data_IF_577736248741
#
_entry.id   IF_577736248741
#
_cell.length_a   1.000
_cell.length_b   1.000
_cell.length_c   1.000
_cell.angle_alpha   90.00
_cell.angle_beta   90.00
_cell.angle_gamma   90.00
#
_symmetry.space_group_name_H-M   'P 1'
#
loop_
_entity.id
_entity.type
_entity.pdbx_description
1 polymer ?
#
# COMPACT_ATOMS: atom_id res chain seq x y z
N UNK A 1 -12.41 10.24 -6.09
CA UNK A 1 -11.54 9.20 -5.43
C UNK A 1 -10.45 9.82 -6.19
N UNK A 2 -9.65 10.51 -5.11
CA UNK A 2 -8.33 10.88 -5.31
C UNK A 2 -7.09 9.89 -6.17
N UNK A 3 -6.06 9.88 -6.91
CA UNK A 3 -5.49 9.38 -7.16
C UNK A 3 -3.88 9.46 -7.18
N UNK A 4 -3.18 8.97 -6.59
CA UNK A 4 -1.51 9.09 -6.27
C UNK A 4 -1.14 8.52 -7.40
N UNK A 5 -0.91 7.49 -7.85
CA UNK A 5 -0.25 6.53 -8.76
C UNK A 5 -0.48 7.16 -9.88
N UNK A 6 0.11 6.96 -11.13
CA UNK A 6 0.06 7.42 -12.37
C UNK A 6 1.54 6.42 -13.14
N UNK A 7 1.45 6.56 -14.56
CA UNK A 7 2.07 6.12 -15.39
C UNK A 7 2.83 7.02 -15.98
N UNK A 8 2.46 8.38 -15.68
CA UNK A 8 3.27 9.31 -16.49
C UNK A 8 4.35 10.03 -15.82
N UNK A 9 5.37 10.31 -16.21
CA UNK A 9 6.70 11.25 -15.51
C UNK A 9 5.92 12.44 -15.24
N UNK A 10 6.34 13.01 -14.12
CA UNK A 10 5.88 14.44 -13.56
C UNK A 10 7.00 15.01 -13.09
N UNK A 11 6.90 16.23 -13.24
CA UNK A 11 8.20 17.12 -12.32
C UNK A 11 7.96 16.37 -10.62
N UNK A 12 7.16 16.25 -10.29
CA UNK A 12 6.96 16.18 -8.99
C UNK A 12 6.46 14.92 -8.54
N UNK A 13 7.29 14.19 -9.15
CA UNK A 13 6.35 12.52 -8.51
C UNK A 13 7.86 11.46 -8.23
N UNK A 14 7.42 10.88 -7.41
CA UNK A 14 8.57 9.56 -7.06
C UNK A 14 8.29 8.53 -7.53
N UNK A 15 9.38 8.01 -8.17
CA UNK A 15 9.51 7.49 -9.41
C UNK A 15 9.69 5.81 -8.59
N UNK A 16 9.32 4.78 -8.90
CA UNK A 16 9.12 3.39 -8.15
C UNK A 16 9.86 2.67 -8.55
N UNK A 17 10.53 2.72 -9.77
CA UNK A 17 11.50 1.90 -10.70
C UNK A 17 12.87 2.92 -10.39
N UNK A 18 13.93 2.36 -9.92
CA UNK A 18 15.36 3.07 -9.97
C UNK A 18 16.26 1.69 -9.91
N UNK A 19 17.28 2.39 -11.39
CA UNK A 19 18.16 1.96 -11.48
C UNK A 19 17.58 0.31 -12.15
N UNK A 20 16.90 0.09 -12.70
CA UNK A 20 15.37 -1.15 -13.13
C UNK A 20 15.11 -2.03 -11.88
N UNK A 21 15.47 -1.49 -10.92
CA UNK A 21 14.84 -1.90 -9.80
C UNK A 21 13.58 -1.28 -8.60
N UNK A 22 12.55 -2.03 -8.24
CA UNK A 22 11.48 -1.60 -7.40
C UNK A 22 11.62 -1.04 -6.43
N UNK A 23 11.73 -0.12 -6.32
CA UNK A 23 11.48 0.62 -4.80
C UNK A 23 11.37 -0.17 -3.32
N UNK A 24 12.18 -0.77 -2.36
CA UNK A 24 12.05 -1.68 -1.75
C UNK A 24 11.12 -1.28 -0.77
N UNK A 25 9.48 -2.42 0.19
CA UNK A 25 8.52 -2.09 0.59
C UNK A 25 9.40 -2.54 1.96
N UNK A 26 9.18 -1.12 3.29
CA UNK A 26 9.29 -1.55 4.35
C UNK A 26 8.38 -1.66 5.53
N UNK A 27 8.56 -3.01 6.10
CA UNK A 27 7.02 -3.19 7.11
C UNK A 27 8.22 -3.65 7.85
N UNK A 28 8.09 -2.79 9.35
CA UNK A 28 8.23 -3.34 11.00
C UNK A 28 7.73 -4.79 11.15
N UNK A 29 8.58 -5.56 11.76
CA UNK A 29 8.70 -6.49 12.45
C UNK A 29 7.59 -6.69 13.37
N UNK A 30 7.89 -5.24 13.94
CA UNK A 30 6.57 -5.20 15.41
C UNK A 30 5.39 -4.99 15.23
N UNK A 31 4.78 -4.77 13.85
CA UNK A 31 3.48 -4.71 13.34
C UNK A 31 2.99 -5.76 13.11
N UNK A 32 1.69 -6.25 12.67
CA UNK A 32 0.63 -6.87 12.91
C UNK A 32 1.12 -7.91 11.57
N UNK A 33 1.32 -9.26 11.63
CA UNK A 33 1.54 -10.10 10.85
C UNK A 33 0.36 -9.97 9.26
N UNK A 34 -0.83 -9.50 9.92
CA UNK A 34 -1.76 -9.78 8.29
C UNK A 34 -1.03 -8.39 7.82
N UNK A 35 -0.09 -7.26 8.50
CA UNK A 35 0.51 -6.16 7.56
C UNK A 35 1.33 -6.80 6.76
N UNK A 36 2.36 -7.43 7.07
CA UNK A 36 3.37 -8.50 6.51
C UNK A 36 2.80 -9.04 5.55
N UNK A 37 2.08 -10.16 5.57
CA UNK A 37 1.46 -10.50 4.66
C UNK A 37 0.50 -9.51 3.05
N UNK A 38 0.22 -8.65 4.11
CA UNK A 38 -0.22 -7.73 3.02
C UNK A 38 0.45 -6.67 1.74
N UNK A 39 1.61 -7.06 2.60
CA UNK A 39 3.00 -5.77 2.30
C UNK A 39 3.61 -6.74 1.45
N UNK A 40 3.94 -8.26 1.50
CA UNK A 40 3.86 -9.58 0.47
C UNK A 40 3.25 -9.31 -0.57
N UNK A 41 1.84 -8.99 -0.34
CA UNK A 41 0.77 -9.06 -1.55
C UNK A 41 0.87 -8.34 -2.46
N UNK A 42 1.36 -6.72 -1.77
CA UNK A 42 1.65 -5.66 -2.79
C UNK A 42 2.72 -6.10 -3.30
N UNK A 43 3.88 -6.33 -3.07
CA UNK A 43 5.19 -7.07 -4.00
C UNK A 43 5.02 -7.85 -4.97
N UNK A 44 3.48 -8.56 -4.93
CA UNK A 44 3.23 -9.63 -5.87
C UNK A 44 2.66 -8.59 -6.55
N UNK A 45 1.93 -7.85 -6.12
CA UNK A 45 1.19 -7.34 -7.26
C UNK A 45 2.02 -6.28 -7.86
N UNK A 46 2.57 -5.65 -7.45
CA UNK A 46 3.69 -4.68 -8.11
C UNK A 46 4.53 -5.77 -9.04
N UNK A 47 5.15 -6.42 -8.52
CA UNK A 47 5.62 -7.34 -9.65
C UNK A 47 4.86 -8.05 -11.22
N UNK A 48 3.69 -8.16 -10.63
CA UNK A 48 2.77 -8.16 -11.92
C UNK A 48 2.67 -7.12 -12.44
N UNK A 49 2.52 -5.95 -12.58
CA UNK A 49 2.54 -4.46 -13.08
C UNK A 49 3.64 -4.64 -14.23
N UNK A 50 4.97 -4.54 -12.95
CA UNK A 50 6.05 -4.06 -13.46
C UNK A 50 7.17 -5.27 -13.75
N UNK A 51 6.93 -5.89 -13.92
CA UNK A 51 7.62 -7.42 -14.38
C UNK A 51 8.82 -7.44 -12.97
N UNK A 52 9.20 -6.62 -12.22
CA UNK A 52 10.27 -6.82 -11.11
C UNK A 52 9.63 -6.54 -10.36
N UNK A 53 9.98 -7.75 -8.96
CA UNK A 53 9.15 -7.91 -7.84
C UNK A 53 9.97 -6.93 -6.69
N UNK A 54 9.55 -5.90 -5.75
CA UNK A 54 9.96 -5.50 -5.01
C UNK A 54 10.40 -6.12 -3.75
N UNK A 55 11.35 -6.03 -3.16
CA UNK A 55 12.32 -6.62 -1.98
C UNK A 55 11.46 -6.08 -0.93
N UNK A 56 11.07 -6.98 0.02
CA UNK A 56 10.13 -6.89 1.03
C UNK A 56 10.73 -6.90 2.73
N UNK A 57 11.56 -5.39 3.33
CA UNK A 57 12.35 -5.27 4.40
C UNK A 57 11.80 -4.67 5.55
N UNK A 58 12.48 -5.25 6.50
CA UNK A 58 12.07 -4.60 8.07
C UNK A 58 12.36 -3.32 8.33
N UNK A 59 13.91 -2.99 7.76
CA UNK A 59 14.47 -1.69 8.13
C UNK A 59 14.67 -0.77 7.05
N UNK A 60 14.08 0.54 7.13
CA UNK A 60 14.61 1.54 5.81
C UNK A 60 16.09 1.21 5.64
N UNK A 61 16.86 1.82 4.29
CA UNK A 61 17.75 2.21 4.12
C UNK A 61 18.06 3.30 4.15
N UNK A 62 19.00 3.81 3.44
CA UNK A 62 19.24 5.44 2.85
C UNK A 62 18.72 5.96 1.90
N UNK A 63 17.68 4.95 1.42
CA UNK A 63 17.26 5.85 -0.04
C UNK A 63 15.87 5.51 0.30
N UNK A 64 15.28 5.97 -0.95
CA UNK A 64 13.79 5.95 -1.35
C UNK A 64 13.59 4.49 -1.50
N UNK A 65 12.16 4.48 -0.55
CA UNK A 65 11.09 3.59 0.04
C UNK A 65 10.09 3.07 -0.18
N UNK A 66 8.80 2.14 0.05
CA UNK A 66 7.58 2.22 0.09
C UNK A 66 7.36 2.13 1.80
N UNK A 67 6.87 2.92 2.71
CA UNK A 67 6.85 2.55 3.70
C UNK A 67 5.45 2.13 4.44
N UNK A 68 5.53 0.88 4.97
CA UNK A 68 4.06 0.39 5.30
C UNK A 68 4.11 0.24 6.90
N UNK A 69 3.04 0.53 7.41
CA UNK A 69 2.71 0.57 9.09
C UNK A 69 1.72 1.42 9.49
N UNK A 70 1.25 0.68 10.45
CA UNK A 70 0.06 0.49 11.45
C UNK A 70 0.71 2.23 12.46
N UNK A 71 0.45 2.86 12.29
CA UNK A 71 0.12 4.34 13.64
C UNK A 71 -0.02 3.39 15.42
N UNK A 72 1.42 3.71 15.84
CA UNK A 72 1.78 3.11 17.24
C UNK A 72 2.23 2.07 17.28
N UNK A 73 2.19 0.92 16.06
CA UNK A 73 2.61 -0.25 15.97
C UNK A 73 3.81 -0.61 15.09
N UNK A 74 4.18 1.05 14.25
CA UNK A 74 5.63 0.96 13.41
C UNK A 74 6.04 1.56 13.47
N UNK A 75 7.32 1.72 14.04
CA UNK A 75 8.36 2.49 14.44
C UNK A 75 8.49 3.75 13.56
N UNK A 76 8.82 3.47 11.98
CA UNK A 76 9.42 4.00 10.98
C UNK A 76 7.89 4.66 10.82
N UNK A 77 6.60 4.60 10.60
CA UNK A 77 5.54 5.02 10.50
C UNK A 77 5.45 6.67 11.55
N UNK A 78 5.81 6.14 13.06
CA UNK A 78 5.59 6.92 14.20
C UNK A 78 6.71 8.15 14.43
N UNK A 79 8.19 7.42 13.71
CA UNK A 79 8.63 8.33 13.31
C UNK A 79 8.72 9.85 12.24
N UNK A 80 7.90 9.28 10.96
CA UNK A 80 7.73 10.39 10.52
C UNK A 80 6.42 10.72 10.88
N UNK A 81 5.45 10.17 11.44
CA UNK A 81 4.16 10.81 12.44
C UNK A 81 4.79 12.12 13.76
N UNK A 82 5.89 12.25 14.36
CA UNK A 82 6.39 12.59 15.37
C UNK A 82 7.43 13.83 14.95
N UNK A 83 7.98 13.74 13.75
CA UNK A 83 8.40 15.01 12.54
C UNK A 83 7.63 15.68 11.90
N UNK A 84 5.98 15.39 11.84
CA UNK A 84 5.11 16.55 10.96
C UNK A 84 5.04 15.77 9.70
N UNK A 85 5.82 15.04 9.21
CA UNK A 85 6.00 14.44 7.55
C UNK A 85 4.49 13.91 7.13
N UNK A 86 3.54 13.16 7.51
CA UNK A 86 2.82 12.79 7.50
C UNK A 86 1.40 13.37 8.34
N UNK A 87 0.22 13.77 8.12
CA UNK A 87 -0.73 14.05 8.59
C UNK A 87 -1.71 12.53 9.08
N UNK A 88 -1.21 12.56 10.84
CA UNK A 88 -1.95 11.36 11.39
C UNK A 88 -3.34 11.92 12.35
N UNK A 89 -3.55 13.20 12.57
CA UNK A 89 -4.26 13.86 13.12
C UNK A 89 -6.09 12.89 12.92
N UNK A 90 -5.78 12.82 11.18
CA UNK A 90 -7.10 12.32 10.87
C UNK A 90 -7.39 10.54 10.89
N UNK A 91 -6.54 9.86 11.22
CA UNK A 91 -6.12 8.24 11.85
C UNK A 91 -6.90 8.50 13.19
N UNK A 92 -6.48 9.15 14.15
CA UNK A 92 -6.63 9.16 15.40
C UNK A 92 -7.98 9.08 15.83
N UNK A 93 -8.42 9.55 14.58
CA UNK A 93 -10.34 9.75 14.84
C UNK A 93 -11.24 8.87 14.44
N UNK A 94 -10.44 8.14 13.33
CA UNK A 94 -11.34 6.97 12.30
C UNK A 94 -10.80 5.58 12.59
N UNK A 95 -11.47 4.76 13.01
CA UNK A 95 -11.42 3.17 12.90
C UNK A 95 -11.13 2.55 11.78
N UNK A 96 -10.12 1.84 11.25
CA UNK A 96 -10.12 1.25 9.62
C UNK A 96 -9.68 2.39 8.29
N UNK A 97 -9.30 3.05 8.99
CA UNK A 97 -8.73 4.11 8.29
C UNK A 97 -7.41 3.85 7.75
N UNK A 98 -7.11 4.62 6.52
CA UNK A 98 -5.70 5.02 6.14
C UNK A 98 -5.20 6.80 5.66
N UNK A 99 -4.28 6.79 5.69
CA UNK A 99 -3.72 7.81 5.04
C UNK A 99 -2.45 7.04 3.85
N UNK A 100 -2.29 8.04 2.44
CA UNK A 100 -1.31 7.78 1.83
C UNK A 100 -0.57 8.96 1.33
N UNK A 101 0.44 9.47 0.98
CA UNK A 101 1.10 10.28 0.53
C UNK A 101 2.58 10.26 0.59
N UNK A 102 3.05 10.93 -0.50
CA UNK A 102 4.76 10.85 -0.57
C UNK A 102 5.61 12.01 -0.03
N UNK A 103 6.05 11.24 1.29
CA UNK A 103 7.03 12.18 1.64
C UNK A 103 8.77 12.56 1.41
N UNK A 104 9.33 13.69 1.34
CA UNK A 104 10.56 13.67 0.91
C UNK A 104 11.84 13.58 2.30
N UNK A 105 13.12 13.21 1.89
CA UNK A 105 14.08 13.31 3.19
C UNK A 105 14.21 11.63 3.33
N UNK A 106 14.30 10.96 2.35
CA UNK A 106 14.59 10.56 0.78
C UNK A 106 13.02 10.37 0.61
N UNK A 107 12.77 10.80 -0.76
CA UNK A 107 11.14 10.64 -1.15
C UNK A 107 10.75 9.66 -0.70
N UNK A 108 9.70 8.91 -0.39
CA UNK A 108 9.34 7.74 0.19
C UNK A 108 7.91 7.88 0.19
N UNK A 109 6.80 6.71 -0.77
CA UNK A 109 5.44 6.77 -0.43
C UNK A 109 4.86 5.24 0.81
N UNK A 110 4.50 6.63 1.65
CA UNK A 110 4.22 5.74 2.97
C UNK A 110 2.51 5.50 3.11
N UNK A 111 2.31 4.46 3.56
CA UNK A 111 0.86 3.84 3.51
C UNK A 111 0.58 3.86 5.20
N UNK A 112 -0.41 5.03 5.63
CA UNK A 112 -0.17 4.71 7.38
C UNK A 112 -1.57 4.55 7.27
N UNK A 113 -1.98 3.22 7.99
CA UNK A 113 -3.56 3.02 8.87
C UNK A 113 -3.70 3.77 10.64
N UNK A 114 -4.79 3.94 10.30
CA UNK A 114 -5.32 3.60 12.18
C UNK A 114 -4.96 2.92 12.82
N UNK A 115 -5.16 1.46 12.11
CA UNK A 115 -5.21 0.02 12.91
C UNK A 115 -4.81 -0.80 11.81
N UNK A 116 -4.49 -2.38 12.24
CA UNK A 116 -4.25 -3.51 11.00
C UNK A 116 -4.86 -3.66 9.85
N UNK A 117 -6.65 -3.63 9.92
CA UNK A 117 -7.25 -3.51 8.66
C UNK A 117 -7.06 -2.25 7.59
N UNK A 118 -7.19 -0.70 8.49
CA UNK A 118 -6.73 0.53 7.48
C UNK A 118 -5.49 0.49 7.07
N UNK A 119 -4.14 -0.37 7.82
CA UNK A 119 -3.39 -0.26 6.88
C UNK A 119 -3.17 -1.49 5.61
N UNK A 120 -3.90 -2.64 5.82
CA UNK A 120 -4.01 -2.95 4.66
C UNK A 120 -4.95 -2.57 3.41
N UNK A 121 -5.97 -1.96 4.05
CA UNK A 121 -6.74 -1.14 2.45
C UNK A 121 -6.23 -0.25 2.39
N UNK A 122 -5.53 0.84 3.03
CA UNK A 122 -4.52 1.61 2.42
C UNK A 122 -3.54 0.99 1.11
N UNK A 123 -2.75 -0.73 1.38
CA UNK A 123 -2.12 -1.01 1.06
C UNK A 123 -2.77 -2.15 -0.59
N UNK A 124 -3.93 -2.46 -0.23
CA UNK A 124 -4.98 -2.63 -1.40
C UNK A 124 -5.46 -1.87 -2.27
N UNK A 125 -5.58 -0.17 -1.90
CA UNK A 125 -5.80 0.92 -2.37
C UNK A 125 -4.29 1.34 -3.53
N UNK A 126 -2.99 1.54 -2.77
CA UNK A 126 -2.16 1.51 -3.93
C UNK A 126 -2.01 -0.02 -5.03
N UNK A 127 -2.56 -1.43 -4.79
CA UNK A 127 -2.57 -2.17 -5.90
C UNK A 127 -3.13 -1.58 -6.54
N UNK A 128 -4.79 -1.74 -6.21
CA UNK A 128 -5.58 -0.66 -7.25
C UNK A 128 -5.86 0.14 -7.91
N UNK A 129 -4.66 1.39 -7.35
CA UNK A 129 -4.36 2.35 -8.16
C UNK A 129 -2.93 1.82 -9.17
N UNK A 130 -2.10 0.89 -8.96
CA UNK A 130 -1.48 0.79 -9.55
C UNK A 130 -1.74 -0.29 -10.74
N UNK A 131 -3.06 -0.71 -10.96
CA UNK A 131 -3.46 -1.48 -12.29
C UNK A 131 -3.79 -3.00 -11.68
N UNK A 132 -3.93 -3.13 -10.40
CA UNK A 132 -4.42 -4.57 -10.15
C UNK A 132 -5.93 -4.29 -9.92
N UNK A 133 -6.60 -5.54 -10.81
CA UNK A 133 -8.17 -4.99 -10.63
C UNK A 133 -8.51 -5.88 -9.07
N UNK A 134 -9.36 -5.02 -8.54
CA UNK A 134 -10.24 -6.37 -6.80
C UNK A 134 -10.51 -7.61 -7.23
N UNK A 135 -10.96 -7.41 -8.31
CA UNK A 135 -11.60 -8.89 -9.38
C UNK A 135 -10.57 -9.71 -9.74
N UNK A 136 -9.35 -9.72 -9.97
CA UNK A 136 -8.37 -9.79 -11.26
C UNK A 136 -8.68 -11.93 -10.83
N UNK A 137 -8.70 -12.41 -9.24
CA UNK A 137 -8.43 -13.71 -9.05
C UNK A 137 -9.83 -13.95 -9.44
N UNK A 138 -11.27 -13.76 -8.67
CA UNK A 138 -12.38 -14.30 -9.02
C UNK A 138 -12.79 -14.11 -10.88
N UNK A 139 -12.49 -13.10 -11.59
CA UNK A 139 -13.01 -12.57 -12.40
C UNK A 139 -11.61 -13.05 -14.19
N UNK A 140 -10.88 -13.69 -13.87
CA UNK A 140 -9.88 -13.46 -14.21
C UNK A 140 -9.11 -12.65 -15.43
N UNK A 141 -8.78 -11.31 -14.49
CA UNK A 141 -8.54 -9.70 -14.87
C UNK A 141 -7.02 -9.80 -15.00
N UNK A 142 -6.22 -9.67 -16.35
CA UNK A 142 -4.88 -9.60 -16.14
C UNK A 142 -4.30 -8.32 -15.01
N UNK A 143 -3.80 -8.39 -14.46
CA UNK A 143 -2.70 -6.67 -14.41
C UNK A 143 -2.54 -6.32 -15.29
N UNK A 144 -2.53 -4.67 -15.17
CA UNK A 144 -2.33 -3.64 -16.28
C UNK A 144 -0.87 -3.63 -16.00
N UNK A 145 0.05 -3.92 -16.72
CA UNK A 145 1.18 -4.18 -17.09
C UNK A 145 1.49 -2.49 -17.97
N UNK A 146 2.98 -2.29 -16.86
CA UNK A 146 3.78 -0.88 -17.41
C UNK A 146 4.85 -1.14 -16.92
N UNK A 147 5.91 -0.01 -17.95
CA UNK A 147 7.35 0.29 -17.72
C UNK A 147 7.40 1.05 -16.45
N UNK A 148 6.80 1.65 -15.92
CA UNK A 148 7.02 3.05 -15.26
C UNK A 148 5.83 2.89 -14.72
N UNK A 149 6.09 3.26 -13.12
CA UNK A 149 5.03 4.03 -12.04
C UNK A 149 5.67 5.04 -11.54
N UNK A 150 4.66 5.82 -10.96
CA UNK A 150 5.01 6.89 -10.01
C UNK A 150 4.16 7.57 -8.88
N UNK A 151 4.35 7.96 -8.03
CA UNK A 151 3.32 8.30 -6.78
C UNK A 151 3.64 9.77 -7.09
N UNK A 152 2.68 10.38 -7.03
CA UNK A 152 2.28 12.16 -6.99
C UNK A 152 2.93 12.78 -5.74
N UNK A 153 3.63 13.72 -5.76
CA UNK A 153 4.00 14.63 -4.44
C UNK A 153 2.66 15.36 -4.59
N UNK A 154 2.58 15.66 -3.52
CA UNK A 154 1.46 17.07 -2.87
C UNK A 154 -0.12 16.35 -2.96
N UNK A 155 0.02 15.43 -3.62
CA UNK A 155 -1.56 14.45 -3.13
C UNK A 155 -1.50 13.67 -2.16
N UNK A 156 -2.25 13.61 -1.00
CA UNK A 156 -2.27 13.30 -0.15
C UNK A 156 -3.88 12.37 -0.10
N UNK A 157 -4.09 10.60 -0.06
CA UNK A 157 -5.28 10.57 0.44
C UNK A 157 -5.54 9.90 1.79
N UNK A 158 -6.59 10.31 1.93
CA UNK A 158 -7.35 10.15 3.37
C UNK A 158 -8.76 9.34 3.02
N UNK A 159 -9.08 8.18 3.69
CA UNK A 159 -10.39 7.17 4.04
C UNK A 159 -10.59 6.28 4.98
N UNK A 160 -11.62 6.24 5.19
CA UNK A 160 -12.14 5.37 5.91
C UNK A 160 -13.44 5.01 5.94
N UNK A 161 -13.92 3.46 6.26
CA UNK A 161 -15.25 2.98 6.14
C UNK A 161 -16.30 4.00 6.50
N UNK A 162 -17.29 3.95 5.49
CA UNK A 162 -18.52 4.76 5.64
C UNK A 162 -19.81 4.16 6.93
N UNK A 163 -19.56 2.75 6.94
CA UNK A 163 -19.99 2.12 7.48
C UNK A 163 -19.58 1.37 8.39
N UNK A 164 -19.47 0.69 10.10
CA UNK A 164 -19.12 0.00 10.93
C UNK A 164 -18.92 -1.95 10.60
N UNK A 165 -20.19 -2.09 10.23
CA UNK A 165 -20.25 -3.53 9.73
C UNK A 165 -20.37 -4.03 8.13
N UNK A 166 -19.10 -4.28 7.54
CA UNK A 166 -19.17 -4.52 6.19
C UNK A 166 -18.65 -6.20 5.63
N UNK A 167 -19.14 -6.65 4.93
CA UNK A 167 -18.75 -8.09 4.59
C UNK A 167 -19.05 -8.51 3.34
N UNK A 168 -19.10 -10.05 3.13
CA UNK A 168 -19.58 -10.59 2.21
C UNK A 168 -19.82 -11.47 2.49
N UNK A 169 -21.11 -12.46 2.18
CA UNK A 169 -21.26 -14.32 2.28
C UNK A 169 -20.77 -14.83 1.15
N UNK A 170 -20.11 -15.34 1.26
CA UNK A 170 -19.05 -16.48 0.57
C UNK A 170 -20.20 -17.87 1.15
N UNK A 171 -20.74 -18.20 -0.13
CA UNK A 171 -21.34 -19.40 -0.06
C UNK A 171 -20.51 -20.99 -0.58
N UNK A 172 -20.21 -21.45 0.30
CA UNK A 172 -18.89 -22.86 0.24
C UNK A 172 -19.07 -24.15 -0.95
N UNK A 173 -20.60 -23.33 -1.52
CA UNK A 173 -20.92 -24.65 -2.89
C UNK A 173 -19.91 -24.80 -3.98
N UNK A 174 -18.79 -25.32 -3.56
CA UNK A 174 -17.78 -26.43 -4.29
C UNK A 174 -17.59 -25.24 -5.65
N UNK A 175 -16.36 -25.27 -6.27
CA UNK A 175 -14.99 -25.13 -5.94
C UNK A 175 -14.47 -23.68 -5.49
N UNK A 176 -15.27 -22.70 -5.42
CA UNK A 176 -14.60 -21.59 -5.38
C UNK A 176 -13.62 -21.17 -4.07
N UNK A 177 -14.48 -21.51 -2.76
CA UNK A 177 -13.71 -21.13 -1.92
C UNK A 177 -12.39 -21.58 -1.55
N UNK A 178 -12.81 -23.37 -1.49
CA UNK A 178 -11.62 -23.79 -1.26
C UNK A 178 -10.23 -24.05 -2.36
N UNK A 179 -10.23 -22.95 -3.47
CA UNK A 179 -9.44 -22.60 -4.12
C UNK A 179 -8.42 -21.43 -3.55
N UNK A 180 -9.52 -20.85 -3.20
CA UNK A 180 -9.22 -19.83 -2.37
C UNK A 180 -8.08 -19.89 -1.37
N UNK A 181 -8.21 -20.80 -0.28
CA UNK A 181 -8.16 -20.90 1.23
C UNK A 181 -6.63 -21.95 0.80
N UNK A 182 -6.29 -22.53 -0.23
CA UNK A 182 -5.42 -23.66 -0.68
C UNK A 182 -4.06 -22.68 -1.34
#
# INVERSE_FOLDING_TARGET
>A
MQTIMTTTAGLDALDLICDGTVLPIIVDSADRNGVSRAAGALADDLSSVLGVRPEVQERRGAGSCIIVGTLGSSSAVDELAARLLIDVEYLRGHDEAFTIAVVDEPASLVICGSDRRGTIYGIYEISRQSGVNPWHFWLNVPPKETEHLYAKKGVVIKEHPAVRWRGIFLNDEAPALTNWIL
#
